data_IF_135584361461
#
_entry.id   IF_135584361461
#
_cell.length_a   1.000
_cell.length_b   1.000
_cell.length_c   1.000
_cell.angle_alpha   90.00
_cell.angle_beta   90.00
_cell.angle_gamma   90.00
#
_symmetry.space_group_name_H-M   'P 1'
#
loop_
_entity.id
_entity.type
_entity.pdbx_description
1 polymer ?
#
# COMPACT_ATOMS: atom_id res chain seq x y z
N UNK A 1 0.31 1.06 9.48
CA UNK A 1 1.08 1.97 7.84
C UNK A 1 0.99 0.58 7.35
N UNK A 2 0.78 0.92 5.77
CA UNK A 2 -0.02 -0.15 5.05
C UNK A 2 1.34 0.25 3.36
N UNK A 3 2.00 -1.45 3.06
CA UNK A 3 2.45 -1.50 1.93
C UNK A 3 2.33 -2.28 1.54
N UNK A 4 2.81 -2.66 0.01
CA UNK A 4 1.99 -3.68 -0.71
C UNK A 4 3.24 -4.59 -1.50
N UNK A 5 3.65 -5.48 -1.80
CA UNK A 5 4.48 -5.97 -2.90
C UNK A 5 3.73 -6.86 -3.88
N UNK A 6 3.63 -6.53 -5.28
CA UNK A 6 3.15 -6.83 -6.28
C UNK A 6 4.24 -7.56 -7.43
N UNK A 7 3.69 -8.15 -8.16
CA UNK A 7 4.26 -9.21 -9.04
C UNK A 7 3.45 -8.55 -10.70
N UNK A 8 4.07 -8.20 -12.27
CA UNK A 8 3.53 -8.46 -13.06
C UNK A 8 2.48 -9.72 -13.45
N UNK A 9 3.43 -10.51 -13.55
CA UNK A 9 3.28 -12.31 -13.74
C UNK A 9 2.57 -13.35 -13.17
N UNK A 10 1.65 -12.77 -12.23
CA UNK A 10 0.74 -13.95 -11.34
C UNK A 10 -0.30 -14.39 -12.01
N UNK A 11 -0.74 -15.66 -12.27
CA UNK A 11 -0.99 -16.26 -13.00
C UNK A 11 -2.69 -15.78 -12.67
N UNK A 12 -3.49 -15.79 -13.88
CA UNK A 12 -5.03 -15.31 -13.65
C UNK A 12 -6.03 -16.16 -12.65
N UNK A 13 -5.55 -16.95 -12.40
CA UNK A 13 -6.00 -18.00 -11.31
C UNK A 13 -6.03 -17.32 -10.06
N UNK A 14 -5.13 -16.57 -9.39
CA UNK A 14 -5.64 -16.03 -8.04
C UNK A 14 -6.64 -13.91 -8.51
N UNK A 15 -6.83 -14.08 -9.47
CA UNK A 15 -7.42 -12.84 -10.42
C UNK A 15 -8.66 -12.62 -9.79
N UNK A 16 -9.26 -12.25 -8.99
CA UNK A 16 -10.60 -11.41 -8.45
C UNK A 16 -11.01 -11.02 -9.84
N UNK A 17 -12.30 -11.81 -9.70
CA UNK A 17 -13.14 -11.89 -11.06
C UNK A 17 -13.40 -10.52 -11.84
N UNK A 18 -13.18 -10.71 -13.17
CA UNK A 18 -13.22 -9.86 -14.34
C UNK A 18 -12.71 -9.83 -15.77
N UNK A 19 -13.17 -10.16 -16.69
CA UNK A 19 -13.17 -10.02 -18.15
C UNK A 19 -13.11 -8.67 -18.58
N UNK A 20 -11.94 -8.48 -19.20
CA UNK A 20 -11.18 -7.47 -19.35
C UNK A 20 -9.68 -7.08 -20.28
N UNK A 21 -9.51 -7.18 -21.41
CA UNK A 21 -8.77 -7.27 -22.28
C UNK A 21 -7.92 -6.36 -22.24
N UNK A 22 -6.55 -5.97 -21.32
CA UNK A 22 -5.79 -5.13 -21.61
C UNK A 22 -4.83 -5.57 -20.62
N UNK A 23 -3.63 -4.94 -20.49
CA UNK A 23 -2.60 -5.34 -19.48
C UNK A 23 -3.03 -4.86 -18.24
N UNK A 24 -3.04 -5.72 -17.16
CA UNK A 24 -3.79 -5.66 -16.06
C UNK A 24 -2.84 -4.75 -15.10
N UNK A 25 -2.66 -3.88 -14.01
CA UNK A 25 -1.76 -3.75 -13.13
C UNK A 25 -1.84 -5.05 -12.14
N UNK A 26 -0.37 -5.81 -11.72
CA UNK A 26 0.02 -7.15 -11.01
C UNK A 26 -0.90 -6.81 -9.94
N UNK A 27 -0.82 -8.37 -9.61
CA UNK A 27 -1.44 -8.68 -8.68
C UNK A 27 -1.23 -7.96 -7.15
N UNK A 28 -1.51 -7.73 -5.81
CA UNK A 28 -0.25 -7.87 -4.69
C UNK A 28 -0.32 -9.13 -4.86
N UNK A 29 1.08 -9.64 -4.41
CA UNK A 29 1.36 -10.59 -3.39
C UNK A 29 1.60 -10.60 -2.09
N UNK A 30 1.93 -9.53 -1.29
CA UNK A 30 2.28 -9.74 0.34
C UNK A 30 1.50 -8.12 0.18
N UNK A 31 0.58 -7.86 1.85
CA UNK A 31 0.74 -6.58 2.11
C UNK A 31 1.17 -6.46 3.82
N UNK A 32 2.01 -5.49 4.03
CA UNK A 32 2.43 -5.22 4.53
C UNK A 32 1.65 -4.44 6.20
N UNK A 33 1.36 -4.63 7.34
CA UNK A 33 0.40 -4.25 8.05
C UNK A 33 1.38 -3.85 9.47
N UNK A 34 1.59 -2.47 9.60
CA UNK A 34 2.11 -1.87 10.91
C UNK A 34 1.08 -1.22 11.63
N UNK A 35 0.72 -1.60 13.26
CA UNK A 35 -0.49 -1.43 13.65
C UNK A 35 0.52 -0.13 14.62
N UNK A 36 -0.21 1.22 15.21
CA UNK A 36 0.55 1.65 16.54
C UNK A 36 -0.54 1.61 17.69
N UNK A 37 0.88 1.37 18.37
CA UNK A 37 -0.15 0.75 19.77
C UNK A 37 0.49 -0.67 20.61
N UNK A 38 1.09 -1.37 18.89
CA UNK A 38 1.99 -2.55 19.06
C UNK A 38 2.86 -2.95 18.59
N UNK A 39 3.89 -3.46 18.96
CA UNK A 39 5.48 -3.63 18.27
C UNK A 39 5.07 -4.89 17.23
N UNK A 40 3.76 -5.01 16.45
CA UNK A 40 3.27 -6.20 15.62
C UNK A 40 3.63 -5.14 14.65
N UNK A 41 4.19 -6.82 13.40
CA UNK A 41 3.93 -6.07 12.22
C UNK A 41 3.20 -7.29 11.39
N UNK A 42 2.35 -7.26 10.49
CA UNK A 42 1.47 -8.21 9.99
C UNK A 42 1.91 -8.26 8.40
N UNK A 43 2.13 -9.37 7.95
CA UNK A 43 2.32 -9.46 6.71
C UNK A 43 0.83 -10.55 6.01
N UNK A 44 0.19 -10.15 5.25
CA UNK A 44 -0.99 -10.57 4.24
C UNK A 44 -0.56 -11.50 3.54
N UNK A 45 -0.21 -12.85 3.14
CA UNK A 45 -0.16 -13.48 1.79
C UNK A 45 -1.12 -13.21 1.28
N UNK A 46 -1.38 -12.52 0.24
CA UNK A 46 -2.79 -12.30 -0.44
C UNK A 46 -2.62 -13.42 -1.94
N UNK A 47 -1.60 -14.23 -1.91
CA UNK A 47 -1.88 -15.30 -2.73
C UNK A 47 -2.48 -16.68 -2.40
N UNK A 48 -2.41 -16.95 -0.77
CA UNK A 48 -3.31 -17.77 0.03
C UNK A 48 -4.03 -17.67 0.57
N UNK A 49 -4.26 -16.21 1.30
CA UNK A 49 -5.09 -16.14 2.05
C UNK A 49 -6.18 -15.39 1.48
N UNK A 50 -7.44 -16.09 1.75
CA UNK A 50 -8.64 -15.87 1.00
C UNK A 50 -9.08 -14.90 2.40
N UNK A 51 -9.24 -14.39 3.07
CA UNK A 51 -9.88 -13.19 3.54
C UNK A 51 -9.05 -11.61 4.26
N UNK A 52 -7.96 -12.13 2.77
CA UNK A 52 -7.14 -10.75 2.94
C UNK A 52 -7.24 -9.64 2.37
N UNK A 53 -9.06 -9.72 1.56
CA UNK A 53 -9.77 -8.72 1.09
C UNK A 53 -10.93 -8.42 2.61
N UNK A 54 -10.95 -9.04 3.30
CA UNK A 54 -11.54 -8.60 4.39
C UNK A 54 -11.15 -7.70 5.35
N UNK A 55 -9.62 -8.44 5.63
CA UNK A 55 -8.61 -7.30 6.09
C UNK A 55 -8.24 -6.20 5.80
N UNK A 56 -8.08 -6.12 4.39
CA UNK A 56 -8.29 -4.64 4.07
C UNK A 56 -9.05 -3.78 3.99
N UNK A 57 -10.53 -4.30 3.83
CA UNK A 57 -11.84 -4.08 4.41
C UNK A 57 -11.84 -2.97 5.22
N UNK A 58 -11.39 -4.16 6.18
CA UNK A 58 -11.59 -3.57 7.84
C UNK A 58 -10.70 -2.24 8.10
N UNK A 59 -9.71 -1.59 7.17
CA UNK A 59 -9.36 -0.45 7.48
C UNK A 59 -9.76 0.56 6.49
N UNK A 60 -10.87 0.17 6.17
CA UNK A 60 -12.10 1.39 5.86
C UNK A 60 -12.79 1.71 6.62
N UNK A 61 -12.50 1.83 7.82
CA UNK A 61 -13.61 2.25 8.99
C UNK A 61 -13.28 3.88 9.14
N UNK A 62 -13.91 4.89 9.29
CA UNK A 62 -13.78 6.11 9.89
C UNK A 62 -12.84 6.26 10.95
N UNK A 63 -12.53 5.80 11.81
CA UNK A 63 -11.99 5.78 12.84
C UNK A 63 -10.20 5.02 12.68
N UNK A 64 -10.04 4.55 11.52
CA UNK A 64 -8.85 4.45 11.13
C UNK A 64 -8.04 5.28 9.88
N UNK A 65 -6.88 5.55 10.54
CA UNK A 65 -6.20 6.24 9.53
C UNK A 65 -5.16 5.59 8.78
N UNK A 66 -5.23 5.13 7.60
CA UNK A 66 -4.09 4.40 7.10
C UNK A 66 -2.87 5.49 6.31
N UNK A 67 -1.86 5.00 7.09
CA UNK A 67 -0.20 5.34 6.66
C UNK A 67 0.41 4.88 5.03
N UNK A 68 0.57 5.25 4.20
CA UNK A 68 1.32 4.64 3.19
C UNK A 68 1.98 5.61 2.33
N UNK A 69 3.39 4.79 1.80
CA UNK A 69 4.50 6.09 0.95
C UNK A 69 4.66 5.65 -0.60
N UNK A 70 4.05 6.33 -0.86
CA UNK A 70 4.33 6.80 -2.64
C UNK A 70 2.88 5.89 -2.65
N UNK A 71 1.79 5.60 -1.82
CA UNK A 71 0.94 4.75 -1.91
C UNK A 71 -0.11 4.71 -3.22
N UNK A 72 0.36 5.84 -4.15
CA UNK A 72 -1.10 5.77 -5.27
C UNK A 72 -1.38 4.73 -6.60
N UNK A 73 -0.05 3.75 -6.43
CA UNK A 73 0.05 2.95 -6.89
C UNK A 73 -0.70 1.46 -6.42
N UNK A 74 0.07 1.31 -4.84
CA UNK A 74 -0.64 0.23 -3.73
C UNK A 74 -1.83 0.54 -3.98
N UNK A 75 -2.39 1.32 -3.41
CA UNK A 75 -4.11 2.18 -3.42
C UNK A 75 -5.00 1.25 -4.52
N UNK A 76 -4.29 1.47 -6.14
CA UNK A 76 -5.19 1.03 -7.33
C UNK A 76 -4.90 -0.69 -7.39
N UNK A 77 -3.80 -1.05 -6.62
CA UNK A 77 -4.06 -2.67 -6.31
C UNK A 77 -4.82 -3.26 -5.54
N UNK A 78 -4.37 -2.82 -4.27
CA UNK A 78 -5.21 -3.36 -3.30
C UNK A 78 -6.79 -2.95 -3.33
N UNK A 79 -7.13 -2.08 -4.17
CA UNK A 79 -8.58 -2.12 -4.86
C UNK A 79 -9.29 -3.19 -5.72
N UNK A 80 -8.12 -3.68 -6.26
CA UNK A 80 -7.92 -4.93 -7.43
C UNK A 80 -8.36 -6.37 -6.39
N UNK A 81 -7.50 -6.42 -5.50
CA UNK A 81 -7.98 -7.34 -4.09
C UNK A 81 -9.57 -7.62 -3.17
N UNK A 82 -9.72 -6.10 -3.81
CA UNK A 82 -11.55 -5.93 -2.75
C UNK A 82 -12.27 -5.76 -3.80
N UNK A 83 -12.27 -7.25 -5.25
CA UNK A 83 -13.27 -7.07 -5.85
C UNK A 83 -13.66 -6.05 -6.95
N UNK A 84 -12.92 -5.21 -6.82
CA UNK A 84 -12.76 -3.50 -7.37
C UNK A 84 -14.11 -3.12 -6.71
N UNK A 85 -14.23 -3.55 -5.65
CA UNK A 85 -15.84 -3.05 -4.66
C UNK A 85 -14.81 -1.29 -4.06
N UNK A 86 -16.27 -0.34 -4.27
CA UNK A 86 -15.96 1.12 -3.76
C UNK A 86 -15.57 0.85 -2.39
N UNK A 87 -15.95 0.20 -1.57
CA UNK A 87 -15.39 0.34 -0.32
C UNK A 87 -14.37 -0.10 0.36
N UNK A 88 -13.17 -0.49 -0.65
CA UNK A 88 -11.59 0.18 0.10
C UNK A 88 -11.41 1.42 -0.63
N UNK A 89 -11.59 2.34 0.58
CA UNK A 89 -12.20 4.05 0.79
C UNK A 89 -11.18 4.28 1.67
N UNK A 90 -9.97 4.13 2.79
CA UNK A 90 -9.52 4.14 3.41
C UNK A 90 -9.20 5.57 3.49
N UNK A 91 -9.35 6.35 4.63
CA UNK A 91 -8.56 7.69 5.05
C UNK A 91 -7.03 7.52 4.94
N UNK A 92 -6.48 8.33 3.66
CA UNK A 92 -4.99 7.09 3.64
C UNK A 92 -4.41 8.93 3.60
N UNK A 93 -3.32 8.77 4.49
CA UNK A 93 -2.09 9.98 4.34
C UNK A 93 -1.05 9.37 3.82
N UNK A 94 -0.28 9.76 2.79
CA UNK A 94 0.79 9.80 2.15
C UNK A 94 1.75 10.71 2.71
N UNK A 95 2.98 9.62 2.87
CA UNK A 95 3.95 10.33 3.96
C UNK A 95 4.94 10.96 3.12
N UNK A 96 5.00 10.40 1.80
CA UNK A 96 5.82 10.68 0.39
C UNK A 96 5.48 12.58 0.42
N UNK A 97 4.18 12.37 -0.28
CA UNK A 97 3.78 14.13 -0.08
C UNK A 97 3.82 14.54 1.43
N UNK A 98 3.86 14.53 2.17
CA UNK A 98 3.53 14.79 3.45
C UNK A 98 4.42 15.82 3.52
N UNK A 99 5.76 14.61 3.40
CA UNK A 99 7.25 14.90 3.59
C UNK A 99 8.03 15.72 2.94
N UNK A 100 7.30 15.86 1.21
CA UNK A 100 8.00 16.59 0.25
C UNK A 100 6.80 18.04 0.67
N UNK A 101 5.92 18.05 1.04
CA UNK A 101 5.26 19.35 1.32
C UNK A 101 6.33 20.35 2.58
N UNK A 102 7.25 19.32 3.38
CA UNK A 102 7.95 20.12 4.04
C UNK A 102 9.42 20.08 3.75
N UNK A 103 9.56 20.02 2.04
CA UNK A 103 10.87 20.68 1.44
C UNK A 103 11.92 19.40 1.58
N UNK A 104 11.46 18.03 2.53
CA UNK A 104 12.00 16.94 1.88
C UNK A 104 12.01 16.10 0.69
N UNK A 105 13.54 16.59 -0.48
CA UNK A 105 13.41 15.98 -1.74
C UNK A 105 14.87 14.73 -1.53
N UNK A 106 14.72 13.94 -3.21
CA UNK A 106 15.76 13.18 -3.30
C UNK A 106 17.11 13.96 -3.11
N UNK A 107 18.23 13.55 -3.07
CA UNK A 107 19.93 13.55 -2.55
C UNK A 107 19.89 14.03 -3.99
N UNK A 108 20.33 15.45 -4.94
CA UNK A 108 20.66 15.67 -6.46
C UNK A 108 19.26 16.47 -6.81
N UNK A 109 18.03 16.53 -5.77
CA UNK A 109 17.75 18.08 -6.55
C UNK A 109 16.36 18.18 -7.02
N UNK A 110 15.47 17.52 -7.44
CA UNK A 110 14.18 17.35 -8.05
C UNK A 110 13.01 16.17 -7.55
N UNK A 111 13.31 15.21 -7.29
CA UNK A 111 12.51 14.23 -7.52
C UNK A 111 11.99 14.10 -5.67
N UNK A 112 10.81 13.54 -5.84
CA UNK A 112 10.45 12.70 -4.41
C UNK A 112 11.73 11.62 -3.79
N UNK A 113 11.68 12.07 -2.47
CA UNK A 113 12.24 10.90 -1.45
C UNK A 113 11.90 9.55 -1.50
N UNK A 114 12.88 8.95 -1.52
CA UNK A 114 12.94 7.36 -0.79
C UNK A 114 11.97 7.26 0.48
N UNK A 115 11.66 6.34 0.68
CA UNK A 115 11.03 6.01 2.01
C UNK A 115 12.55 5.42 2.87
N UNK A 116 13.52 4.85 2.28
CA UNK A 116 15.13 4.73 3.25
C UNK A 116 15.28 5.96 3.87
N UNK A 117 15.57 7.10 3.00
CA UNK A 117 16.05 8.44 3.08
C UNK A 117 14.97 9.23 4.04
N UNK A 118 13.56 8.91 3.88
CA UNK A 118 12.87 9.75 4.39
C UNK A 118 12.98 9.35 5.99
N UNK A 119 12.98 7.79 6.17
CA UNK A 119 12.96 7.43 7.42
C UNK A 119 14.18 7.88 7.79
N UNK A 120 15.57 7.71 7.14
CA UNK A 120 17.08 8.05 8.10
C UNK A 120 16.13 9.83 8.93
N UNK A 121 15.67 10.46 7.64
CA UNK A 121 16.07 11.83 8.03
C UNK A 121 15.03 12.40 8.77
N UNK A 122 13.70 11.58 9.39
CA UNK A 122 12.44 11.93 10.64
C UNK A 122 12.90 11.18 11.59
N UNK A 123 13.65 9.79 11.51
CA UNK A 123 14.02 9.37 12.73
C UNK A 123 15.40 9.87 13.50
N UNK A 124 15.88 10.53 12.57
CA UNK A 124 17.41 10.60 13.17
C UNK A 124 18.92 9.79 13.15
N UNK A 125 18.44 8.63 12.41
CA UNK A 125 19.47 7.70 11.99
C UNK A 125 20.24 7.81 10.47
N UNK A 126 21.57 8.33 10.89
CA UNK A 126 22.44 8.58 9.80
C UNK A 126 23.14 7.38 8.75
#
# INVERSE_FOLDING_TARGET
>A
AVDCEWHEDLPARASYGGAGDGRRPGAPALVQLAINGGASVYLVDTLIDVCAAAVLQALSVDCVTVLGFAFGEDLTRLRLLCDGAQTFAPRIVDLQQAVMAKGLRANGGGGPPGLQATCARVLGTR
#
